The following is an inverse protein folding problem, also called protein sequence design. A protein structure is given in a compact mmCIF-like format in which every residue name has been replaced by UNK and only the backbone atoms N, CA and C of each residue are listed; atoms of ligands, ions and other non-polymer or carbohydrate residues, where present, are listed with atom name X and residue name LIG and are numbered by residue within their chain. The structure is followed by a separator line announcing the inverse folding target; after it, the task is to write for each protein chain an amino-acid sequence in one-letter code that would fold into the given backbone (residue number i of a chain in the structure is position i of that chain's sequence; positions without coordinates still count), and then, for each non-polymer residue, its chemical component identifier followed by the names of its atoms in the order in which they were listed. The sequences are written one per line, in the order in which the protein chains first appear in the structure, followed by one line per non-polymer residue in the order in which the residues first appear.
data_IF_874553627898
#
_entry.id   IF_874553627898
#
_cell.length_a   1.000
_cell.length_b   1.000
_cell.length_c   1.000
_cell.angle_alpha   90.00
_cell.angle_beta   90.00
_cell.angle_gamma   90.00
#
_symmetry.space_group_name_H-M   'P 1'
#
loop_
_entity.id
_entity.type
_entity.pdbx_description
1 polymer ?
#
# COMPACT_ATOMS: atom_id res chain seq x y z
N UNK A 1 41.44 -57.11 33.77
CA UNK A 1 39.99 -57.04 34.05
C UNK A 1 40.08 -55.46 34.18
N UNK A 2 38.67 -54.86 33.24
CA UNK A 2 38.67 -53.87 33.18
C UNK A 2 39.08 -52.15 33.86
N UNK A 3 39.00 -51.19 33.13
CA UNK A 3 37.91 -49.93 33.62
C UNK A 3 38.03 -49.42 32.54
N UNK A 4 36.28 -49.02 31.82
CA UNK A 4 35.79 -47.84 31.72
C UNK A 4 36.13 -47.26 30.32
N UNK A 5 35.69 -47.25 28.96
CA UNK A 5 35.40 -45.91 28.26
C UNK A 5 34.47 -45.93 28.12
N UNK A 6 33.69 -44.81 28.61
CA UNK A 6 32.35 -43.79 28.41
C UNK A 6 32.13 -43.23 27.52
N UNK A 7 31.54 -44.63 26.85
CA UNK A 7 31.17 -43.70 25.57
C UNK A 7 29.80 -42.95 26.15
N UNK A 8 30.11 -41.93 25.87
CA UNK A 8 28.97 -40.41 26.12
C UNK A 8 28.10 -40.79 24.78
N UNK A 9 26.93 -41.69 25.38
CA UNK A 9 25.74 -41.34 24.47
C UNK A 9 25.69 -39.63 24.10
N UNK A 10 25.87 -39.72 22.88
CA UNK A 10 25.18 -38.48 22.07
C UNK A 10 23.40 -38.45 22.51
N UNK A 11 23.01 -38.03 23.39
CA UNK A 11 21.50 -37.16 22.96
C UNK A 11 21.34 -37.13 21.83
N UNK A 12 20.31 -38.06 21.04
CA UNK A 12 19.37 -37.08 20.03
C UNK A 12 19.26 -36.20 20.23
N UNK A 13 19.60 -34.88 19.40
CA UNK A 13 18.73 -33.79 19.77
C UNK A 13 17.20 -34.16 19.25
N UNK A 14 16.61 -33.63 20.66
CA UNK A 14 15.20 -33.47 20.56
C UNK A 14 14.48 -33.11 19.47
N UNK A 15 13.44 -33.77 18.76
CA UNK A 15 13.00 -33.65 17.52
C UNK A 15 12.34 -31.80 17.72
N UNK A 16 12.59 -30.87 18.08
CA UNK A 16 12.24 -29.40 17.55
C UNK A 16 11.18 -29.28 17.88
N UNK A 17 10.35 -28.59 18.85
CA UNK A 17 9.00 -28.30 18.84
C UNK A 17 8.42 -27.24 17.95
N UNK A 18 7.70 -27.54 17.37
CA UNK A 18 7.77 -26.95 16.01
C UNK A 18 6.84 -25.57 16.43
N UNK A 19 7.96 -24.44 16.57
CA UNK A 19 7.88 -23.28 16.83
C UNK A 19 6.41 -22.35 16.57
N UNK A 20 5.88 -21.22 16.79
CA UNK A 20 4.86 -20.49 16.04
C UNK A 20 5.68 -19.46 15.10
N UNK A 21 4.76 -19.37 13.99
CA UNK A 21 5.34 -18.55 12.78
C UNK A 21 6.58 -19.28 12.20
N UNK A 22 6.76 -20.44 12.38
CA UNK A 22 7.58 -21.53 11.11
C UNK A 22 6.83 -22.46 10.50
N UNK A 23 7.60 -22.13 9.29
CA UNK A 23 6.82 -22.93 7.84
C UNK A 23 6.97 -24.24 8.19
N UNK A 24 5.68 -24.92 7.71
CA UNK A 24 6.14 -26.43 7.69
C UNK A 24 5.22 -27.09 6.28
N UNK A 25 5.18 -28.41 6.17
CA UNK A 25 4.62 -29.12 4.91
C UNK A 25 3.16 -29.79 5.32
N UNK A 26 2.21 -29.16 5.94
CA UNK A 26 0.78 -30.07 6.03
C UNK A 26 0.01 -30.80 4.69
N UNK A 27 -0.47 -32.20 5.04
CA UNK A 27 -1.31 -32.98 4.04
C UNK A 27 -3.15 -32.01 3.72
N UNK A 28 -2.66 -31.50 2.78
CA UNK A 28 -4.24 -30.63 2.54
C UNK A 28 -5.06 -30.87 1.32
N UNK A 29 -6.17 -31.98 1.58
CA UNK A 29 -6.86 -32.26 0.16
C UNK A 29 -6.25 -33.32 -0.58
N UNK A 30 -5.08 -34.53 0.27
CA UNK A 30 -4.08 -35.40 -0.36
C UNK A 30 -3.14 -35.20 -1.37
N UNK A 31 -2.76 -33.30 -1.14
CA UNK A 31 -1.48 -32.84 -1.72
C UNK A 31 -0.95 -32.42 -0.90
N UNK A 32 0.19 -31.90 -0.73
CA UNK A 32 1.21 -31.76 0.44
C UNK A 32 1.43 -30.03 0.33
N UNK A 33 1.27 -29.15 0.98
CA UNK A 33 0.82 -28.07 1.19
C UNK A 33 2.10 -26.83 2.26
N UNK A 34 2.69 -25.95 1.65
CA UNK A 34 3.53 -24.92 2.69
C UNK A 34 2.15 -24.30 3.91
N UNK A 35 2.68 -24.46 5.35
CA UNK A 35 1.45 -23.71 6.10
C UNK A 35 2.77 -23.13 7.04
N UNK A 36 2.08 -22.19 7.62
CA UNK A 36 2.74 -21.10 9.07
C UNK A 36 1.70 -21.27 9.80
N UNK A 37 2.59 -22.21 11.00
CA UNK A 37 2.19 -22.14 12.57
C UNK A 37 1.22 -21.00 13.16
N UNK A 38 0.45 -21.22 13.43
CA UNK A 38 -0.42 -20.24 14.40
C UNK A 38 -0.14 -20.04 16.04
N UNK A 39 0.10 -18.81 16.86
CA UNK A 39 -0.81 -19.39 17.97
C UNK A 39 -1.79 -19.40 18.14
N UNK A 40 -2.73 -19.44 19.38
CA UNK A 40 -4.15 -19.84 19.88
C UNK A 40 -5.03 -18.14 19.46
N UNK A 41 -3.80 -17.16 19.66
CA UNK A 41 -4.88 -15.53 20.04
C UNK A 41 -4.96 -15.15 18.68
N UNK A 42 -4.10 -15.33 17.64
CA UNK A 42 -3.95 -14.85 16.49
C UNK A 42 -5.27 -15.02 15.15
N UNK A 43 -5.74 -16.26 14.94
CA UNK A 43 -6.73 -16.29 14.39
C UNK A 43 -8.20 -16.17 14.54
N UNK A 44 -8.78 -15.78 14.06
CA UNK A 44 -10.24 -15.07 14.36
C UNK A 44 -11.18 -15.99 15.40
N UNK A 45 -11.59 -15.64 15.98
CA UNK A 45 -12.85 -16.18 17.45
C UNK A 45 -13.82 -17.48 16.28
N UNK A 46 -14.47 -16.65 15.46
CA UNK A 46 -15.08 -18.06 14.62
C UNK A 46 -13.97 -18.72 14.42
N UNK A 47 -12.98 -18.89 13.53
CA UNK A 47 -12.21 -20.10 13.57
C UNK A 47 -12.01 -20.92 14.79
N UNK A 48 -11.36 -20.23 15.31
CA UNK A 48 -11.14 -20.66 17.17
C UNK A 48 -12.39 -21.56 17.35
N UNK A 49 -13.81 -21.51 17.41
CA UNK A 49 -14.84 -21.94 17.88
C UNK A 49 -14.87 -23.29 17.01
N UNK A 50 -14.10 -23.26 15.93
CA UNK A 50 -14.29 -24.86 14.84
C UNK A 50 -13.55 -25.93 15.53
N UNK A 51 -12.69 -25.45 16.33
CA UNK A 51 -11.51 -26.53 16.77
C UNK A 51 -12.35 -28.14 17.14
N UNK A 52 -11.71 -29.09 16.62
CA UNK A 52 -12.46 -30.11 17.17
C UNK A 52 -12.53 -30.30 18.20
N UNK A 53 -13.57 -30.43 19.18
CA UNK A 53 -13.30 -30.84 20.86
C UNK A 53 -12.51 -32.24 21.06
N UNK A 54 -11.34 -32.08 22.27
CA UNK A 54 -10.04 -33.14 22.33
C UNK A 54 -9.36 -33.28 21.15
N UNK A 55 -9.30 -32.28 20.62
CA UNK A 55 -8.14 -32.15 19.95
C UNK A 55 -6.89 -31.76 19.54
N UNK A 56 -5.26 -32.51 19.62
CA UNK A 56 -4.09 -32.06 19.70
C UNK A 56 -3.37 -30.76 18.19
N UNK A 57 -4.84 -30.57 17.93
CA UNK A 57 -4.37 -29.85 16.12
C UNK A 57 -4.16 -28.36 16.76
N UNK A 58 -3.69 -27.86 16.01
CA UNK A 58 -3.02 -26.39 16.18
C UNK A 58 -3.04 -25.18 14.86
N UNK A 59 -3.71 -24.20 14.99
CA UNK A 59 -4.43 -23.32 13.84
C UNK A 59 -3.30 -22.91 12.98
N UNK A 60 -3.13 -23.29 11.91
CA UNK A 60 -2.30 -22.85 10.67
C UNK A 60 -3.01 -22.22 9.34
N UNK A 61 -2.01 -20.97 8.76
CA UNK A 61 -2.15 -20.67 7.45
C UNK A 61 -1.56 -21.69 6.89
N UNK A 62 -2.79 -21.95 5.55
CA UNK A 62 -2.37 -22.60 4.34
C UNK A 62 -2.03 -21.64 3.45
N UNK A 63 -0.78 -21.05 2.93
CA UNK A 63 -0.19 -20.82 1.95
C UNK A 63 -0.72 -20.64 0.73
N UNK A 64 -0.52 -20.29 -0.44
CA UNK A 64 -1.38 -19.88 -2.18
C UNK A 64 -2.56 -19.64 -1.89
N UNK A 65 -3.91 -20.58 -0.78
CA UNK A 65 -5.00 -19.88 -0.59
C UNK A 65 -5.29 -19.15 0.64
N UNK A 66 -4.52 -18.59 1.31
CA UNK A 66 -4.52 -17.73 2.73
C UNK A 66 -5.61 -17.81 3.21
N UNK A 67 -5.77 -18.88 3.95
CA UNK A 67 -6.87 -19.25 4.71
C UNK A 67 -6.50 -20.34 5.94
N UNK A 68 -7.12 -20.17 7.41
CA UNK A 68 -7.04 -20.67 8.36
C UNK A 68 -7.11 -22.22 8.45
N UNK A 69 -6.70 -23.59 8.14
CA UNK A 69 -6.88 -24.59 8.81
C UNK A 69 -6.10 -25.48 10.38
N UNK A 70 -6.99 -26.33 10.38
CA UNK A 70 -6.66 -27.29 11.73
C UNK A 70 -5.15 -28.37 11.33
N UNK A 71 -4.32 -28.40 11.50
CA UNK A 71 -3.16 -29.18 11.43
C UNK A 71 -2.94 -29.88 12.94
N UNK A 72 -2.60 -31.44 12.54
CA UNK A 72 -1.93 -31.86 13.42
C UNK A 72 -0.31 -31.96 13.59
N UNK A 73 0.38 -31.63 14.39
CA UNK A 73 1.66 -31.61 14.33
C UNK A 73 2.48 -32.78 14.43
N UNK A 74 2.00 -33.99 14.21
CA UNK A 74 2.78 -35.21 14.07
C UNK A 74 2.46 -35.28 12.59
N UNK A 75 1.83 -34.75 11.47
CA UNK A 75 1.62 -35.19 10.47
C UNK A 75 2.43 -34.06 9.72
N UNK A 76 3.13 -33.04 10.53
CA UNK A 76 3.53 -31.88 9.66
C UNK A 76 5.41 -32.48 9.90
N UNK A 77 5.48 -31.94 7.88
CA UNK A 77 7.46 -32.37 7.66
C UNK A 77 7.77 -30.99 7.41
N UNK A 78 9.16 -30.90 7.60
CA UNK A 78 10.10 -29.90 7.41
C UNK A 78 9.80 -29.51 6.14
N UNK A 79 9.60 -28.13 6.12
CA UNK A 79 9.61 -27.46 5.47
C UNK A 79 11.34 -26.85 4.57
N UNK A 80 12.10 -27.46 3.51
CA UNK A 80 13.30 -27.10 2.90
C UNK A 80 13.34 -25.65 1.95
N UNK A 81 13.43 -24.76 1.88
CA UNK A 81 13.52 -23.66 1.30
C UNK A 81 13.89 -23.97 -0.74
N UNK A 82 14.98 -25.04 -0.41
CA UNK A 82 15.71 -25.33 -1.93
C UNK A 82 14.98 -26.38 -1.99
N UNK A 83 14.08 -26.84 -1.82
CA UNK A 83 13.96 -28.23 -2.04
C UNK A 83 12.84 -28.10 -3.59
N UNK A 84 12.61 -29.14 -4.55
CA UNK A 84 11.06 -28.59 -5.39
C UNK A 84 10.63 -29.80 -4.94
N UNK A 85 9.71 -28.95 -4.44
CA UNK A 85 8.15 -29.72 -4.14
C UNK A 85 7.08 -29.73 -5.13
N UNK A 86 7.67 -29.50 -6.62
CA UNK A 86 6.59 -29.52 -7.94
C UNK A 86 7.36 -30.10 -8.61
N UNK A 87 8.49 -30.58 -8.03
CA UNK A 87 9.24 -31.16 -8.88
C UNK A 87 8.23 -32.50 -10.15
N UNK A 88 8.23 -32.85 -11.88
CA UNK A 88 7.73 -33.53 -12.16
C UNK A 88 6.16 -32.80 -12.64
N UNK A 89 5.55 -31.58 -12.54
CA UNK A 89 4.63 -30.30 -12.80
C UNK A 89 5.06 -29.93 -13.79
N UNK A 90 4.07 -29.66 -15.00
CA UNK A 90 4.44 -28.97 -15.80
C UNK A 90 3.94 -27.09 -15.43
N UNK A 91 5.03 -26.26 -15.49
CA UNK A 91 4.73 -25.13 -15.35
C UNK A 91 3.11 -24.47 -16.06
N UNK A 92 2.16 -23.62 -15.20
CA UNK A 92 1.51 -23.03 -16.09
C UNK A 92 1.98 -22.06 -16.93
N UNK A 93 1.46 -21.53 -18.24
CA UNK A 93 1.31 -20.71 -18.67
C UNK A 93 0.14 -20.01 -19.46
N UNK A 94 -0.62 -18.69 -19.15
CA UNK A 94 0.11 -18.18 -17.62
C UNK A 94 0.02 -18.43 -16.46
N UNK A 95 1.06 -18.38 -15.64
CA UNK A 95 1.38 -18.68 -13.81
C UNK A 95 -0.45 -17.93 -13.09
N UNK A 96 -0.18 -16.73 -13.62
CA UNK A 96 -1.56 -16.35 -12.55
C UNK A 96 -3.01 -16.91 -12.98
N UNK A 97 -3.78 -16.98 -11.89
CA UNK A 97 -5.12 -17.63 -12.19
C UNK A 97 -5.56 -17.03 -12.62
N UNK A 98 -6.48 -17.67 -13.86
CA UNK A 98 -7.52 -16.95 -14.84
C UNK A 98 -9.01 -17.13 -14.22
N UNK A 99 -9.50 -16.17 -15.19
CA UNK A 99 -11.27 -16.14 -14.68
C UNK A 99 -12.00 -17.64 -15.02
N UNK A 100 -11.42 -18.25 -15.88
CA UNK A 100 -11.74 -19.28 -16.53
C UNK A 100 -11.44 -20.83 -16.12
N UNK A 101 -10.53 -20.75 -15.02
CA UNK A 101 -9.64 -22.18 -15.08
C UNK A 101 -10.69 -23.09 -14.16
N UNK A 102 -10.21 -24.44 -14.40
CA UNK A 102 -11.15 -25.11 -13.77
C UNK A 102 -10.68 -25.57 -12.37
N UNK A 103 -11.17 -25.56 -11.31
CA UNK A 103 -11.21 -25.61 -9.86
C UNK A 103 -9.77 -26.57 -9.65
N UNK A 104 -9.18 -27.59 -10.45
CA UNK A 104 -8.39 -28.30 -10.22
C UNK A 104 -6.65 -27.43 -10.99
N UNK A 105 -6.82 -27.10 -11.54
CA UNK A 105 -6.21 -25.92 -12.06
C UNK A 105 -5.63 -24.46 -11.30
N UNK A 106 -6.73 -24.16 -10.94
CA UNK A 106 -6.59 -22.71 -9.86
C UNK A 106 -5.90 -24.04 -8.40
N UNK A 107 -6.68 -24.69 -8.32
CA UNK A 107 -5.98 -25.27 -6.87
C UNK A 107 -4.11 -25.60 -7.01
N UNK A 108 -4.09 -26.39 -8.19
CA UNK A 108 -2.16 -26.26 -8.45
C UNK A 108 -2.12 -25.06 -8.58
N UNK A 109 -2.21 -24.03 -9.03
CA UNK A 109 -1.85 -22.50 -9.71
C UNK A 109 -1.46 -21.93 -8.85
N UNK A 110 -2.20 -21.93 -7.91
CA UNK A 110 -2.63 -21.44 -5.91
C UNK A 110 -1.01 -22.51 -5.39
N UNK A 111 -0.79 -23.74 -5.41
CA UNK A 111 -0.02 -24.61 -4.82
C UNK A 111 1.70 -24.16 -5.35
N UNK A 112 1.39 -23.78 -6.60
CA UNK A 112 2.49 -23.29 -7.54
C UNK A 112 3.06 -21.93 -6.83
N UNK A 113 2.03 -21.32 -6.32
CA UNK A 113 2.58 -19.69 -5.73
C UNK A 113 2.74 -19.75 -4.19
N UNK A 114 1.91 -20.99 -3.65
CA UNK A 114 2.65 -21.05 -2.35
C UNK A 114 3.99 -21.64 -1.85
N UNK A 115 4.63 -22.40 -2.83
CA UNK A 115 5.80 -22.83 -2.73
C UNK A 115 6.87 -21.97 -3.60
N UNK A 116 6.84 -21.39 -4.96
CA UNK A 116 7.18 -20.76 -5.32
C UNK A 116 7.95 -19.26 -5.18
N UNK A 117 6.71 -18.56 -5.02
CA UNK A 117 6.83 -17.78 -4.00
C UNK A 117 6.43 -16.96 -2.43
N UNK A 118 5.76 -17.64 -2.15
CA UNK A 118 4.90 -17.37 -0.56
C UNK A 118 6.20 -18.07 0.50
N UNK A 119 6.33 -19.54 0.28
CA UNK A 119 6.65 -20.22 1.12
C UNK A 119 8.37 -19.93 1.37
N UNK A 120 9.38 -19.84 0.14
CA UNK A 120 10.31 -18.97 0.83
C UNK A 120 10.59 -18.11 0.97
N UNK A 121 9.55 -16.86 1.18
CA UNK A 121 9.94 -15.37 1.81
C UNK A 121 10.14 -16.34 3.33
N UNK A 122 9.72 -16.92 4.10
CA UNK A 122 9.77 -17.35 5.40
C UNK A 122 9.26 -16.07 6.21
N UNK A 123 7.97 -15.55 5.67
CA UNK A 123 7.62 -14.47 6.97
C UNK A 123 6.55 -15.39 7.92
N UNK A 124 6.96 -14.82 9.14
CA UNK A 124 5.85 -15.06 10.26
C UNK A 124 4.02 -14.95 10.15
N UNK A 125 3.93 -15.95 11.76
CA UNK A 125 2.53 -15.83 11.74
C UNK A 125 1.65 -14.53 11.09
N UNK A 126 2.39 -14.00 12.33
CA UNK A 126 1.98 -12.22 12.20
C UNK A 126 1.83 -11.28 10.97
N UNK A 127 2.61 -11.64 10.22
CA UNK A 127 2.47 -11.72 8.66
C UNK A 127 0.98 -11.71 7.91
N UNK A 128 1.18 -13.24 7.48
CA UNK A 128 0.49 -13.84 7.24
C UNK A 128 -1.17 -13.93 7.82
N UNK A 129 -1.32 -13.43 9.02
CA UNK A 129 -2.41 -13.17 9.78
C UNK A 129 -2.91 -11.90 9.21
N UNK A 130 -1.67 -10.95 9.32
CA UNK A 130 -2.63 -9.92 8.58
C UNK A 130 -3.01 -10.00 7.02
N UNK A 131 -2.31 -10.88 6.45
CA UNK A 131 -2.78 -10.84 5.23
C UNK A 131 -3.86 -11.41 5.02
N UNK A 132 -4.18 -12.37 5.46
CA UNK A 132 -5.57 -13.60 5.14
C UNK A 132 -6.43 -12.46 5.67
N UNK A 133 -6.40 -11.57 6.65
CA UNK A 133 -7.36 -10.46 7.44
C UNK A 133 -7.83 -9.45 6.13
N UNK A 134 -6.56 -9.02 5.64
CA UNK A 134 -6.84 -8.04 4.25
C UNK A 134 -7.41 -8.40 2.91
N UNK A 135 -7.47 -9.95 2.83
CA UNK A 135 -7.68 -10.86 1.48
C UNK A 135 -9.21 -11.16 1.94
N UNK A 136 -9.47 -11.40 2.88
CA UNK A 136 -10.80 -11.76 3.54
C UNK A 136 -12.59 -10.30 3.80
N UNK A 137 -11.69 -9.41 3.97
CA UNK A 137 -12.03 -8.19 4.02
C UNK A 137 -12.39 -7.79 2.00
N UNK A 138 -11.59 -8.02 1.30
CA UNK A 138 -11.56 -7.53 -0.22
C UNK A 138 -12.54 -8.62 -0.44
N UNK A 139 -12.44 -9.64 0.09
CA UNK A 139 -13.50 -11.01 -0.56
C UNK A 139 -15.01 -10.40 -0.41
N UNK A 140 -15.20 -9.81 1.03
CA UNK A 140 -16.39 -9.60 1.58
C UNK A 140 -16.80 -8.25 1.05
N UNK A 141 -16.37 -7.28 0.53
CA UNK A 141 -16.63 -6.37 -0.71
C UNK A 141 -16.72 -6.42 -1.98
N UNK A 142 -15.94 -7.42 -2.13
CA UNK A 142 -16.59 -7.86 -3.84
C UNK A 142 -18.21 -8.57 -3.81
N UNK A 143 -18.19 -9.64 -2.47
CA UNK A 143 -19.98 -10.16 -2.57
C UNK A 143 -20.48 -9.30 -2.21
N UNK A 144 -20.41 -8.54 -1.82
CA UNK A 144 -21.22 -7.01 -1.15
C UNK A 144 -21.47 -6.14 -2.79
N UNK A 145 -20.52 -6.09 -3.99
CA UNK A 145 -20.63 -5.69 -5.18
C UNK A 145 -21.39 -6.11 -5.98
N UNK A 146 -21.23 -7.92 -5.80
CA UNK A 146 -21.79 -8.72 -6.49
C UNK A 146 -23.63 -8.56 -6.13
N UNK A 147 -23.68 -9.01 -4.96
CA UNK A 147 -24.89 -8.89 -4.58
C UNK A 147 -26.14 -7.77 -4.72
N UNK A 148 -25.40 -6.66 -4.63
CA UNK A 148 -25.88 -4.81 -5.02
C UNK A 148 -26.57 -5.07 -6.60
N UNK A 149 -25.60 -5.73 -7.48
CA UNK A 149 -25.47 -5.81 -9.31
C UNK A 149 -27.00 -6.95 -9.58
N UNK A 150 -27.15 -7.86 -8.71
CA UNK A 150 -27.89 -8.96 -8.46
C UNK A 150 -29.31 -8.66 -8.01
N UNK A 151 -29.50 -7.68 -7.08
CA UNK A 151 -30.91 -7.29 -6.75
C UNK A 151 -31.32 -6.04 -7.98
N UNK A 152 -30.89 -5.46 -8.62
CA UNK A 152 -30.85 -4.27 -9.79
C UNK A 152 -31.40 -5.72 -10.82
N UNK A 153 -30.99 -6.84 -10.89
CA UNK A 153 -31.38 -7.40 -12.07
C UNK A 153 -32.91 -7.93 -11.62
N UNK A 154 -33.51 -8.20 -10.43
CA UNK A 154 -34.48 -8.82 -10.00
C UNK A 154 -35.43 -7.86 -10.28
N UNK A 155 -35.40 -6.58 -10.18
CA UNK A 155 -36.77 -5.47 -10.29
C UNK A 155 -36.92 -4.68 -11.79
N UNK A 156 -36.41 -6.03 -12.84
CA UNK A 156 -37.25 -5.47 -14.23
C UNK A 156 -37.56 -7.15 -14.36
N UNK A 157 -38.81 -7.34 -14.20
CA UNK A 157 -39.35 -8.18 -15.41
C UNK A 157 -41.05 -7.79 -14.73
N UNK A 158 -41.92 -6.66 -15.95
CA UNK A 158 -43.43 -6.89 -15.58
C UNK A 158 -43.86 -8.72 -15.46
N UNK A 159 -45.00 -8.91 -14.54
CA UNK A 159 -45.76 -10.24 -14.56
C UNK A 159 -45.89 -10.30 -15.82
N UNK A 160 -46.45 -11.72 -15.28
CA UNK A 160 -47.09 -13.05 -15.62
C UNK A 160 -47.24 -14.71 -15.35
N UNK A 161 -47.99 -15.12 -14.66
CA UNK A 161 -48.75 -16.33 -14.70
C UNK A 161 -47.18 -16.95 -13.22
N UNK A 162 -48.13 -17.64 -12.57
CA UNK A 162 -48.23 -19.07 -11.74
C UNK A 162 -48.76 -20.44 -12.65
N UNK A 163 -48.65 -21.37 -12.63
CA UNK A 163 -48.55 -21.89 -11.60
C UNK A 163 -48.01 -23.48 -11.16
N UNK A 164 -48.21 -23.82 -9.63
CA UNK A 164 -47.68 -25.48 -9.67
C UNK A 164 -46.51 -25.83 -8.98
N UNK A 165 -47.11 -26.73 -7.69
CA UNK A 165 -46.14 -27.86 -6.77
C UNK A 165 -46.09 -29.25 -7.65
N UNK A 166 -44.62 -29.67 -7.68
CA UNK A 166 -44.29 -31.28 -7.21
C UNK A 166 -43.09 -31.39 -6.48
N UNK A 167 -43.26 -32.20 -5.43
CA UNK A 167 -42.57 -32.65 -4.59
C UNK A 167 -41.78 -34.23 -5.07
N UNK A 168 -40.68 -34.64 -4.55
CA UNK A 168 -39.95 -35.66 -3.99
C UNK A 168 -38.59 -35.96 -4.21
N UNK A 169 -37.87 -36.27 -3.02
CA UNK A 169 -37.79 -37.08 -1.93
C UNK A 169 -36.26 -38.03 -2.59
N UNK A 170 -34.89 -37.57 -1.98
CA UNK A 170 -34.31 -38.65 -1.51
C UNK A 170 -33.83 -39.65 -2.37
N UNK A 171 -32.19 -39.37 -2.03
CA UNK A 171 -31.32 -40.70 -1.17
C UNK A 171 -30.75 -41.00 -1.86
N UNK A 172 -29.33 -41.82 -1.82
CA UNK A 172 -28.33 -41.54 -0.26
C UNK A 172 -27.25 -41.69 -0.59
N UNK A 173 -26.45 -41.29 0.29
CA UNK A 173 -25.05 -41.65 0.86
C UNK A 173 -23.50 -42.02 0.10
N UNK A 174 -22.86 -41.08 0.77
CA UNK A 174 -21.41 -42.03 1.00
C UNK A 174 -20.46 -41.20 1.32
N UNK A 175 -19.79 -41.79 2.73
CA UNK A 175 -18.96 -41.22 4.18
C UNK A 175 -17.58 -41.08 3.25
N UNK A 176 -16.61 -40.37 3.25
CA UNK A 176 -15.42 -39.62 3.53
C UNK A 176 -14.89 -38.50 4.18
N UNK A 177 -14.66 -38.50 5.92
CA UNK A 177 -13.50 -37.75 6.33
C UNK A 177 -13.91 -36.57 6.69
N UNK A 178 -14.25 -35.73 7.72
CA UNK A 178 -14.74 -34.53 8.11
C UNK A 178 -13.10 -33.61 8.12
N UNK A 179 -13.13 -32.63 7.40
CA UNK A 179 -12.71 -31.67 6.74
C UNK A 179 -13.96 -30.60 7.37
N UNK A 180 -13.89 -29.88 7.96
CA UNK A 180 -14.99 -28.96 8.06
C UNK A 180 -14.82 -28.09 7.12
N UNK A 181 -15.51 -27.86 6.34
CA UNK A 181 -15.31 -26.69 5.32
C UNK A 181 -16.45 -26.12 5.83
N UNK A 182 -16.68 -25.01 5.76
CA UNK A 182 -18.05 -23.93 5.90
C UNK A 182 -18.14 -23.12 4.36
N UNK A 183 -19.12 -23.96 3.88
CA UNK A 183 -19.99 -23.16 2.64
C UNK A 183 -20.60 -21.85 3.38
N UNK A 184 -20.86 -21.04 2.71
CA UNK A 184 -21.91 -19.51 2.52
C UNK A 184 -23.32 -19.69 2.62
N UNK A 185 -23.79 -21.07 3.44
CA UNK A 185 -25.34 -20.69 3.27
C UNK A 185 -25.79 -21.64 4.87
N UNK A 186 -26.49 -20.48 5.92
CA UNK A 186 -27.47 -20.67 6.46
C UNK A 186 -27.58 -18.74 6.79
N UNK A 187 -28.55 -18.32 6.16
CA UNK A 187 -29.29 -17.15 6.81
C UNK A 187 -30.65 -17.66 7.21
N UNK A 188 -30.58 -17.37 8.87
CA UNK A 188 -31.67 -17.86 9.66
C UNK A 188 -32.12 -17.22 10.55
N UNK A 189 -33.23 -16.58 10.87
CA UNK A 189 -33.27 -14.93 11.32
C UNK A 189 -32.74 -14.90 12.96
N UNK A 190 -32.20 -14.29 13.48
CA UNK A 190 -32.29 -13.99 15.06
C UNK A 190 -32.30 -12.48 15.26
N UNK A 191 -33.62 -12.12 15.35
CA UNK A 191 -33.69 -10.53 16.27
C UNK A 191 -32.95 -10.20 17.04
N UNK A 192 -32.71 -9.16 17.45
CA UNK A 192 -31.76 -8.12 18.19
C UNK A 192 -30.57 -8.68 19.17
N UNK A 193 -29.02 -7.90 19.35
CA UNK A 193 -28.47 -7.63 19.91
C UNK A 193 -27.54 -6.70 19.65
N UNK A 194 -28.03 -5.41 19.44
CA UNK A 194 -26.85 -3.78 19.35
C UNK A 194 -25.54 -4.20 20.11
N UNK A 195 -24.56 -4.64 19.31
CA UNK A 195 -23.20 -4.68 19.99
C UNK A 195 -22.64 -4.00 18.77
N UNK A 196 -22.27 -2.75 17.78
CA UNK A 196 -21.49 -1.98 17.47
C UNK A 196 -20.84 -1.38 18.02
N UNK A 197 -19.02 -0.90 17.76
CA UNK A 197 -18.02 -0.55 17.49
C UNK A 197 -16.88 -1.73 18.39
N UNK A 198 -16.04 -1.50 17.46
CA UNK A 198 -14.81 -0.57 17.46
C UNK A 198 -13.98 -0.87 15.90
N UNK A 199 -14.36 -0.60 15.13
CA UNK A 199 -14.10 -0.33 13.47
C UNK A 199 -14.28 0.79 13.04
N UNK A 200 -13.59 2.11 13.60
CA UNK A 200 -14.38 3.31 13.61
C UNK A 200 -15.11 3.61 12.15
N UNK A 201 -15.99 4.26 11.80
CA UNK A 201 -16.65 5.27 10.78
C UNK A 201 -15.81 6.35 10.68
N UNK A 202 -14.28 6.04 11.05
CA UNK A 202 -13.52 7.56 10.37
C UNK A 202 -12.23 7.10 10.05
N UNK A 203 -12.05 5.97 9.21
CA UNK A 203 -11.11 5.36 8.92
C UNK A 203 -10.91 5.42 7.48
N UNK A 204 -9.79 6.18 6.73
CA UNK A 204 -10.06 5.71 5.24
C UNK A 204 -8.29 4.95 4.59
N UNK A 205 -8.44 3.76 3.81
CA UNK A 205 -8.01 3.05 3.61
C UNK A 205 -7.45 3.57 2.05
N UNK A 206 -5.82 3.76 1.63
CA UNK A 206 -5.73 4.26 0.16
C UNK A 206 -4.68 3.48 -0.09
N UNK A 207 -4.93 2.89 -1.39
CA UNK A 207 -4.16 2.06 -2.37
C UNK A 207 -3.05 2.10 -3.40
N UNK A 208 -2.00 2.92 -2.80
CA UNK A 208 -0.88 3.57 -4.24
C UNK A 208 -0.06 2.78 -4.80
N UNK A 209 0.28 3.08 -6.08
CA UNK A 209 1.06 2.65 -7.30
C UNK A 209 0.73 1.01 -7.61
N UNK A 210 1.79 0.70 -8.74
CA UNK A 210 1.31 -0.40 -9.06
C UNK A 210 1.63 -1.96 -8.05
N UNK A 211 2.47 -1.79 -7.17
CA UNK A 211 2.64 -2.64 -5.95
C UNK A 211 1.33 -2.42 -4.77
N UNK A 212 0.68 -1.93 -5.13
CA UNK A 212 -0.84 -1.72 -4.21
C UNK A 212 -0.36 -1.73 -2.71
N UNK A 213 0.82 -0.50 -2.82
CA UNK A 213 1.18 -0.13 -0.93
C UNK A 213 -0.10 0.45 -0.54
N UNK A 214 -0.79 -0.33 1.13
CA UNK A 214 -1.89 0.21 1.70
C UNK A 214 -0.90 0.99 2.90
N UNK A 215 -2.33 2.26 2.71
CA UNK A 215 -2.43 3.36 3.70
C UNK A 215 -3.24 3.21 4.41
N UNK A 216 -3.36 3.30 5.83
CA UNK A 216 -4.47 3.49 6.77
C UNK A 216 -4.43 4.48 7.36
N UNK A 217 -5.43 5.56 6.63
CA UNK A 217 -5.56 7.37 7.30
C UNK A 217 -6.47 7.16 8.24
N UNK A 218 -6.73 8.40 9.49
CA UNK A 218 -7.82 8.91 9.99
C UNK A 218 -8.45 9.93 8.89
N UNK A 219 -9.72 9.70 8.48
CA UNK A 219 -10.61 10.45 7.34
C UNK A 219 -10.47 12.15 7.90
N UNK A 220 -10.31 12.50 9.06
CA UNK A 220 -9.79 13.84 9.85
C UNK A 220 -8.55 14.83 8.97
N UNK A 221 -7.62 13.30 8.56
CA UNK A 221 -6.42 13.77 8.06
C UNK A 221 -6.01 13.85 6.97
N UNK A 222 -7.42 14.01 6.16
CA UNK A 222 -8.08 14.39 4.66
C UNK A 222 -8.47 15.76 4.16
N UNK A 223 -8.60 15.92 5.37
CA UNK A 223 -8.97 17.82 5.44
C UNK A 223 -7.41 18.82 4.35
N UNK A 224 -8.38 19.34 3.12
CA UNK A 224 -7.24 20.01 2.83
C UNK A 224 -6.79 19.51 1.39
N UNK A 225 -7.27 18.41 1.15
CA UNK A 225 -7.01 17.71 -0.12
C UNK A 225 -8.46 16.84 -0.65
N UNK A 226 -8.92 18.19 -1.44
CA UNK A 226 -10.31 17.98 -1.99
C UNK A 226 -10.02 16.71 -3.80
N UNK A 227 -8.89 16.46 -4.04
CA UNK A 227 -9.03 15.26 -4.86
C UNK A 227 -9.34 13.88 -3.88
N UNK A 228 -8.37 13.89 -2.91
CA UNK A 228 -8.60 12.63 -1.86
C UNK A 228 -9.94 12.63 -1.20
N UNK A 229 -10.67 13.72 -1.29
CA UNK A 229 -11.89 14.04 -0.89
C UNK A 229 -12.49 13.63 -1.51
N UNK A 230 -13.06 14.27 -2.71
CA UNK A 230 -14.13 13.80 -3.52
C UNK A 230 -13.85 12.36 -4.35
N UNK A 231 -12.71 11.57 -4.20
CA UNK A 231 -12.74 10.29 -4.53
C UNK A 231 -13.34 9.28 -3.59
N UNK A 232 -13.41 10.25 -2.15
CA UNK A 232 -13.16 9.43 -1.16
C UNK A 232 -15.36 9.58 -1.50
N UNK A 233 -15.77 10.13 -1.97
CA UNK A 233 -17.35 11.16 -2.12
C UNK A 233 -17.95 9.80 -2.83
N UNK A 234 -17.09 10.16 -3.90
CA UNK A 234 -17.09 9.70 -5.38
C UNK A 234 -17.76 7.55 -4.37
N UNK A 235 -16.64 7.10 -3.84
CA UNK A 235 -16.47 6.20 -3.70
C UNK A 235 -18.00 5.85 -2.02
N UNK A 236 -18.52 7.29 -2.00
CA UNK A 236 -19.35 7.02 -0.38
C UNK A 236 -20.51 6.16 -0.86
N UNK A 237 -21.29 5.93 -1.91
CA UNK A 237 -22.25 4.74 -1.92
C UNK A 237 -21.51 3.56 -2.02
N UNK A 238 -20.71 3.09 -1.98
CA UNK A 238 -20.18 1.91 -1.88
C UNK A 238 -18.93 1.84 -0.78
N UNK A 239 -19.52 2.84 0.37
CA UNK A 239 -18.58 2.57 1.75
C UNK A 239 -17.76 3.76 1.97
N UNK A 240 -17.20 4.45 1.19
CA UNK A 240 -16.72 5.86 1.45
C UNK A 240 -15.16 5.51 1.81
N UNK A 241 -14.79 4.52 2.51
CA UNK A 241 -13.46 4.31 3.31
C UNK A 241 -12.41 3.89 2.72
N UNK A 242 -12.73 3.23 0.96
CA UNK A 242 -11.39 3.22 -0.05
C UNK A 242 -11.22 4.06 -1.20
N UNK A 243 -10.00 4.35 -0.83
CA UNK A 243 -9.61 5.58 -2.49
C UNK A 243 -8.34 4.27 -3.01
N UNK A 244 -8.99 3.76 -4.24
CA UNK A 244 -7.48 3.09 -5.17
C UNK A 244 -6.87 3.30 -5.87
N UNK A 245 -6.17 4.81 -5.77
CA UNK A 245 -5.02 5.40 -6.77
C UNK A 245 -4.49 4.67 -7.33
N UNK A 246 -4.02 2.93 -7.44
CA UNK A 246 -3.47 2.60 -8.28
C UNK A 246 -4.40 2.71 -9.63
N UNK A 247 -5.98 2.61 -9.72
CA UNK A 247 -6.82 2.50 -11.05
C UNK A 247 -7.00 3.97 -11.04
N UNK A 248 -6.43 5.06 -10.77
CA UNK A 248 -7.06 6.49 -11.14
C UNK A 248 -6.20 7.36 -11.87
N UNK A 249 -6.99 7.99 -12.85
CA UNK A 249 -6.03 8.36 -13.67
C UNK A 249 -5.27 9.34 -13.58
N UNK A 250 -5.49 10.05 -13.22
CA UNK A 250 -4.77 11.49 -12.59
C UNK A 250 -3.04 10.77 -11.93
N UNK A 251 -3.35 9.69 -10.65
CA UNK A 251 -2.34 9.36 -10.20
C UNK A 251 -1.34 8.18 -11.45
N UNK A 252 -1.97 7.95 -12.31
CA UNK A 252 -1.14 6.83 -13.37
C UNK A 252 -0.35 7.57 -14.23
N UNK A 253 -1.08 8.73 -14.60
CA UNK A 253 0.00 9.87 -15.58
C UNK A 253 0.64 10.70 -14.91
N UNK A 254 0.41 10.66 -13.75
CA UNK A 254 1.43 11.77 -12.93
C UNK A 254 2.38 10.79 -12.25
N UNK A 255 2.43 9.24 -12.45
CA UNK A 255 3.24 8.59 -12.17
C UNK A 255 3.18 8.58 -10.68
N UNK A 256 2.31 8.80 -9.83
CA UNK A 256 2.59 8.78 -8.03
C UNK A 256 2.98 6.95 -7.19
N UNK A 257 4.29 7.36 -7.25
CA UNK A 257 4.93 6.24 -5.78
C UNK A 257 4.37 6.21 -4.85
N UNK A 258 4.56 5.00 -4.63
CA UNK A 258 4.33 5.00 -3.23
C UNK A 258 5.16 5.88 -1.89
N UNK A 259 6.61 6.06 -2.78
CA UNK A 259 7.58 7.03 -1.66
C UNK A 259 7.01 8.42 -1.71
N UNK A 260 6.28 8.67 -3.06
CA UNK A 260 6.04 10.14 -2.91
C UNK A 260 4.67 10.36 -1.61
N UNK A 261 4.05 9.33 -2.16
CA UNK A 261 2.87 8.97 -1.04
C UNK A 261 2.65 9.23 0.33
N UNK A 262 3.61 8.66 0.94
CA UNK A 262 4.82 8.54 2.21
C UNK A 262 5.13 10.01 2.50
N UNK A 263 5.47 11.00 1.87
CA UNK A 263 6.18 12.44 2.16
C UNK A 263 4.38 12.98 2.11
N UNK A 264 3.53 13.08 1.39
CA UNK A 264 1.74 13.50 1.73
C UNK A 264 1.53 12.40 2.86
N UNK A 265 1.16 11.57 3.33
CA UNK A 265 0.88 10.82 4.52
C UNK A 265 1.89 11.55 6.07
N UNK A 266 2.66 11.34 5.66
CA UNK A 266 3.65 12.18 6.74
C UNK A 266 2.98 13.60 7.52
N UNK A 267 3.01 14.61 6.16
CA UNK A 267 2.48 15.88 6.32
C UNK A 267 0.70 15.78 6.76
N UNK A 268 -0.42 15.09 5.97
CA UNK A 268 -1.53 14.62 6.95
C UNK A 268 -1.43 14.45 8.17
N UNK A 269 -0.58 13.79 8.94
CA UNK A 269 -0.28 13.38 9.86
C UNK A 269 0.11 14.38 10.82
N UNK A 270 1.41 15.07 10.69
CA UNK A 270 1.73 15.75 11.07
C UNK A 270 1.22 17.54 10.94
N UNK A 271 0.81 17.67 10.00
CA UNK A 271 0.31 18.77 9.04
C UNK A 271 1.76 19.90 9.28
N UNK A 272 3.03 19.53 8.89
CA UNK A 272 4.24 20.38 8.82
C UNK A 272 5.25 19.09 7.94
N UNK A 273 5.93 20.11 7.42
CA UNK A 273 7.36 19.47 6.33
C UNK A 273 8.46 20.56 6.48
N UNK A 274 9.46 19.26 6.62
CA UNK A 274 10.66 20.97 6.11
C UNK A 274 11.47 20.99 7.45
N UNK A 275 12.16 22.57 7.48
CA UNK A 275 12.64 23.15 8.18
C UNK A 275 11.36 23.49 9.39
N UNK A 276 11.76 23.45 11.02
CA UNK A 276 10.96 23.96 11.95
C UNK A 276 10.94 25.40 12.02
N UNK A 277 9.73 26.62 12.37
CA UNK A 277 9.89 28.22 12.94
C UNK A 277 9.72 27.74 14.24
N UNK A 278 10.91 29.16 14.51
CA UNK A 278 11.99 28.97 15.67
C UNK A 278 11.04 30.37 16.41
N UNK A 279 9.75 31.05 15.77
CA UNK A 279 9.17 32.56 16.02
C UNK A 279 7.77 31.66 16.60
N UNK A 280 7.35 33.02 16.96
CA UNK A 280 5.64 32.90 17.45
C UNK A 280 4.90 32.89 15.73
N UNK A 281 3.32 32.19 16.03
CA UNK A 281 2.91 31.98 14.31
C UNK A 281 2.93 33.34 14.31
N UNK A 282 2.44 34.33 14.99
CA UNK A 282 2.15 35.82 15.15
C UNK A 282 3.22 36.85 14.40
N UNK A 283 4.21 36.51 14.51
CA UNK A 283 5.99 36.60 13.78
C UNK A 283 6.14 36.32 12.42
N UNK A 284 6.83 37.01 11.53
CA UNK A 284 7.36 36.68 10.46
C UNK A 284 8.38 35.51 10.20
N UNK A 285 8.33 34.34 10.24
CA UNK A 285 8.63 33.20 9.63
C UNK A 285 10.36 33.15 9.97
N UNK A 286 10.59 32.12 10.78
CA UNK A 286 12.39 32.31 11.01
C UNK A 286 12.54 30.65 11.12
N UNK A 287 13.39 30.64 10.37
CA UNK A 287 13.95 29.18 10.59
C UNK A 287 15.55 29.20 11.61
N UNK A 288 15.85 27.50 12.11
CA UNK A 288 16.51 28.11 12.77
C UNK A 288 18.13 28.21 11.94
N UNK A 289 18.97 28.64 13.21
CA UNK A 289 20.45 29.29 12.43
C UNK A 289 21.04 27.79 12.02
N UNK A 290 21.07 26.47 12.44
CA UNK A 290 21.50 25.33 12.00
C UNK A 290 20.88 24.97 10.86
N UNK A 291 19.77 25.39 10.90
CA UNK A 291 18.94 25.21 9.22
C UNK A 291 19.09 26.37 8.29
N UNK A 292 19.32 27.25 8.53
CA UNK A 292 19.62 28.48 7.52
C UNK A 292 20.99 28.28 7.21
N UNK A 293 22.17 27.46 7.56
CA UNK A 293 23.34 27.44 6.86
C UNK A 293 23.62 26.67 5.33
N UNK A 294 24.36 27.44 4.44
CA UNK A 294 24.01 27.09 2.87
C UNK A 294 23.77 25.92 2.52
N UNK A 295 24.58 24.85 2.71
CA UNK A 295 24.39 23.35 2.68
C UNK A 295 23.27 22.97 2.96
N UNK A 296 22.76 23.08 4.47
CA UNK A 296 21.69 22.83 4.83
C UNK A 296 20.16 23.56 4.24
N UNK A 297 20.31 24.48 3.82
CA UNK A 297 19.45 25.34 2.62
C UNK A 297 19.01 24.36 1.65
N UNK A 298 20.14 24.01 0.87
CA UNK A 298 20.11 23.15 -0.20
C UNK A 298 19.24 21.84 0.27
N UNK A 299 19.62 21.43 0.95
CA UNK A 299 19.19 19.89 1.48
C UNK A 299 17.77 20.18 1.93
N UNK A 300 17.26 21.28 2.65
CA UNK A 300 15.99 21.88 2.91
C UNK A 300 14.65 21.77 1.33
N UNK A 301 15.57 22.73 0.29
CA UNK A 301 15.09 22.80 -1.13
C UNK A 301 14.45 21.83 -1.76
N UNK A 302 15.37 20.76 -1.27
CA UNK A 302 15.22 19.13 -2.45
C UNK A 302 14.27 18.85 -1.52
N UNK A 303 14.56 18.89 0.06
CA UNK A 303 13.85 17.84 0.26
C UNK A 303 12.19 18.45 -0.02
N UNK A 304 12.08 19.94 0.10
CA UNK A 304 10.84 20.24 0.27
C UNK A 304 10.32 20.54 -1.44
N UNK A 305 10.76 20.80 -2.34
CA UNK A 305 10.37 20.38 -3.73
C UNK A 305 9.94 18.74 -4.43
N UNK A 306 10.70 18.00 -3.98
CA UNK A 306 10.07 16.45 -4.14
C UNK A 306 8.67 16.23 -3.37
N UNK A 307 8.83 17.16 -1.83
CA UNK A 307 7.42 16.87 -1.41
C UNK A 307 6.22 17.95 -1.91
N UNK A 308 6.40 18.45 -2.43
CA UNK A 308 5.80 19.73 -3.64
C UNK A 308 5.33 18.75 -4.74
N UNK A 309 6.16 18.25 -5.29
CA UNK A 309 5.47 17.31 -6.58
C UNK A 309 4.82 16.06 -5.84
N UNK A 310 5.25 15.22 -5.13
CA UNK A 310 4.10 14.73 -4.29
C UNK A 310 3.06 15.28 -4.26
N UNK A 311 2.86 16.60 -3.63
CA UNK A 311 1.67 17.26 -3.03
C UNK A 311 0.69 17.54 -4.29
N UNK A 312 1.55 17.89 -6.08
CA UNK A 312 0.97 18.22 -6.89
C UNK A 312 0.25 17.08 -7.57
N UNK A 313 1.13 16.03 -7.51
CA UNK A 313 0.20 14.58 -8.00
C UNK A 313 -0.73 14.20 -7.37
N UNK A 314 -0.93 14.65 -6.04
CA UNK A 314 -2.33 14.61 -5.44
C UNK A 314 -3.26 15.80 -5.08
N UNK A 315 -2.70 16.61 -5.80
CA UNK A 315 -3.79 18.02 -5.83
C UNK A 315 -3.66 18.68 -4.45
N UNK A 316 -3.28 18.46 -3.08
CA UNK A 316 -2.64 18.87 -2.00
C UNK A 316 -2.37 19.88 -1.76
N UNK A 317 -3.09 21.14 -1.91
CA UNK A 317 -2.73 22.46 -2.02
C UNK A 317 -2.52 23.33 -1.29
N UNK A 318 -3.07 22.36 0.51
CA UNK A 318 -2.58 23.08 1.59
C UNK A 318 -1.13 23.13 1.93
N UNK A 319 -0.90 21.88 1.54
CA UNK A 319 0.38 20.70 1.96
C UNK A 319 1.42 21.98 0.51
N UNK A 320 1.09 22.05 -0.55
CA UNK A 320 1.85 23.34 -1.58
C UNK A 320 1.94 24.26 -0.82
N UNK A 321 1.22 24.79 -0.18
CA UNK A 321 0.73 26.44 -0.09
C UNK A 321 2.16 26.52 1.68
N UNK A 322 2.10 25.59 1.87
CA UNK A 322 2.87 25.55 3.28
C UNK A 322 4.78 25.11 2.93
N UNK A 323 4.86 24.29 1.84
CA UNK A 323 6.42 24.09 1.35
C UNK A 323 6.29 25.69 0.83
N UNK A 324 5.77 26.98 -0.24
CA UNK A 324 6.27 27.11 -0.67
C UNK A 324 6.31 28.73 0.12
N UNK A 325 5.54 28.45 1.11
CA UNK A 325 5.98 29.77 2.33
C UNK A 325 7.40 29.12 2.30
N UNK A 326 7.86 27.48 3.38
CA UNK A 326 8.81 27.52 3.66
C UNK A 326 10.00 27.61 2.57
N UNK A 327 10.00 27.27 1.35
CA UNK A 327 10.62 27.82 0.41
C UNK A 327 11.29 29.32 0.10
N UNK A 328 10.47 30.56 0.29
CA UNK A 328 10.45 31.84 0.12
C UNK A 328 11.25 31.87 1.76
N UNK A 329 11.02 31.51 2.97
CA UNK A 329 11.26 31.40 4.37
C UNK A 329 12.97 31.11 4.47
N UNK A 330 13.38 30.13 3.51
CA UNK A 330 14.72 29.50 3.19
C UNK A 330 15.73 30.80 2.19
N UNK A 331 14.96 31.62 1.64
CA UNK A 331 15.51 32.55 0.43
C UNK A 331 16.88 33.80 1.52
N UNK A 332 17.68 33.63 0.87
CA UNK A 332 18.07 33.47 -0.45
C UNK A 332 18.66 32.21 -0.50
N UNK A 333 18.64 31.42 -1.43
CA UNK A 333 19.10 29.62 -1.82
C UNK A 333 20.57 30.39 -3.14
N UNK A 334 21.38 29.29 -2.38
CA UNK A 334 22.84 29.34 -3.16
C UNK A 334 22.22 28.30 -4.99
N UNK A 335 22.87 28.81 -5.95
CA UNK A 335 23.19 27.87 -7.21
C UNK A 335 22.66 26.49 -7.14
N UNK A 336 23.23 25.64 -6.57
CA UNK A 336 22.63 24.08 -6.70
C UNK A 336 20.99 24.30 -5.80
N UNK A 337 20.46 24.92 -4.89
CA UNK A 337 19.07 25.33 -4.57
C UNK A 337 18.04 25.52 -5.42
N UNK A 338 18.33 26.32 -5.85
CA UNK A 338 17.39 27.28 -7.16
C UNK A 338 17.85 26.27 -8.48
N UNK A 339 18.72 25.57 -8.88
CA UNK A 339 18.56 24.57 -9.69
C UNK A 339 17.64 23.29 -9.60
N UNK A 340 18.01 22.70 -8.16
CA UNK A 340 16.99 21.47 -8.05
C UNK A 340 15.54 21.90 -7.87
N UNK A 341 15.56 23.31 -7.78
CA UNK A 341 13.53 23.77 -7.54
C UNK A 341 13.39 24.10 -9.03
N UNK A 342 14.45 24.27 -9.90
CA UNK A 342 13.72 24.79 -11.11
C UNK A 342 13.95 23.50 -11.96
N UNK A 343 14.43 22.55 -11.71
CA UNK A 343 14.61 21.39 -12.42
C UNK A 343 13.38 20.79 -12.52
N UNK A 344 13.00 21.14 -11.10
CA UNK A 344 11.28 20.58 -10.46
C UNK A 344 10.49 20.79 -11.18
N UNK A 345 10.40 22.40 -11.22
CA UNK A 345 9.49 22.98 -11.70
C UNK A 345 8.93 22.39 -13.67
N UNK A 346 10.41 22.74 -14.00
CA UNK A 346 10.73 21.97 -15.59
C UNK A 346 10.12 20.50 -15.72
N UNK A 347 9.99 19.70 -14.73
CA UNK A 347 9.28 18.73 -14.96
C UNK A 347 8.26 18.65 -14.48
N UNK A 348 7.44 19.45 -13.69
CA UNK A 348 5.84 19.59 -13.77
C UNK A 348 5.03 19.48 -14.51
N UNK A 349 5.70 20.22 -15.45
CA UNK A 349 4.32 20.78 -16.56
C UNK A 349 4.07 22.51 -16.60
N UNK A 350 3.10 22.67 -17.47
CA UNK A 350 2.13 23.47 -17.01
C UNK A 350 1.65 23.76 -16.02
N UNK A 351 1.56 24.60 -14.50
CA UNK A 351 0.91 24.80 -13.44
C UNK A 351 -0.04 24.77 -13.29
N UNK A 352 -1.46 23.49 -12.96
CA UNK A 352 -2.83 23.40 -12.89
C UNK A 352 -3.23 24.19 -11.60
N UNK A 353 -2.70 24.79 -10.57
CA UNK A 353 -3.23 25.54 -9.85
C UNK A 353 -2.27 27.06 -9.30
N UNK A 354 -2.61 28.24 -8.43
CA UNK A 354 -2.53 29.01 -7.93
C UNK A 354 -0.99 28.74 -7.43
N UNK A 355 -0.73 27.80 -6.86
CA UNK A 355 0.70 27.39 -5.74
C UNK A 355 1.67 27.70 -6.62
N UNK A 356 1.42 26.16 -7.44
CA UNK A 356 2.37 25.86 -8.35
C UNK A 356 2.43 27.07 -9.89
N UNK A 357 2.06 27.92 -10.07
CA UNK A 357 1.97 29.63 -10.85
C UNK A 357 2.94 30.03 -9.86
N UNK A 358 2.96 30.16 -8.28
CA UNK A 358 3.22 30.78 -7.74
C UNK A 358 4.67 30.61 -7.30
N UNK A 359 5.15 28.86 -7.31
CA UNK A 359 6.32 28.27 -7.48
C UNK A 359 7.18 28.57 -8.76
N UNK A 360 6.62 28.27 -9.71
CA UNK A 360 7.10 28.45 -11.36
C UNK A 360 7.54 29.98 -10.98
N UNK A 361 7.02 30.98 -10.76
CA UNK A 361 7.11 32.41 -10.49
C UNK A 361 8.40 32.97 -9.64
N UNK A 362 8.40 32.10 -8.54
CA UNK A 362 9.63 32.16 -7.80
C UNK A 362 11.11 31.75 -8.54
N UNK A 363 10.71 30.65 -9.01
CA UNK A 363 11.96 30.05 -10.24
C UNK A 363 12.32 31.05 -10.67
N UNK A 364 11.65 31.37 -11.57
CA UNK A 364 11.63 32.63 -12.52
C UNK A 364 12.50 33.46 -12.40
N UNK A 365 11.78 34.43 -11.21
CA UNK A 365 12.83 35.26 -10.61
C UNK A 365 14.05 35.09 -9.85
N UNK A 366 13.81 34.23 -8.91
CA UNK A 366 15.04 33.73 -8.41
C UNK A 366 16.64 33.09 -9.92
N UNK A 367 15.96 32.90 -10.75
CA UNK A 367 16.91 32.10 -11.79
C UNK A 367 17.49 34.04 -12.68
N UNK A 368 16.73 34.94 -12.89
CA UNK A 368 16.51 35.99 -13.44
C UNK A 368 17.74 36.96 -12.38
N UNK A 369 17.33 36.95 -11.30
CA UNK A 369 18.13 37.38 -10.80
C UNK A 369 19.99 37.60 -10.33
N UNK A 370 20.09 35.74 -10.38
CA UNK A 370 21.07 34.72 -10.22
C UNK A 370 21.38 34.49 -11.58
N UNK A 371 21.57 35.14 -12.55
CA UNK A 371 21.54 34.20 -14.08
C UNK A 371 22.60 33.86 -13.66
N UNK A 372 24.08 35.03 -14.10
CA UNK A 372 25.21 35.01 -14.29
C UNK A 372 26.13 34.26 -13.30
N UNK A 373 25.41 34.54 -12.10
CA UNK A 373 25.97 33.43 -11.37
C UNK A 373 25.77 32.08 -10.77
N UNK A 374 24.57 31.69 -11.49
CA UNK A 374 24.03 30.30 -11.53
C UNK A 374 24.73 30.07 -12.55
N UNK A 375 25.27 30.48 -14.17
CA UNK A 375 25.65 30.06 -15.11
C UNK A 375 27.00 30.09 -15.21
N UNK A 376 27.58 30.48 -14.19
CA UNK A 376 29.01 30.22 -13.30
C UNK A 376 29.17 29.36 -12.90
N UNK A 377 28.25 29.22 -11.72
CA UNK A 377 28.89 28.22 -11.14
C UNK A 377 27.87 26.34 -11.23
N UNK A 378 26.97 26.39 -12.31
CA UNK A 378 25.68 25.52 -12.55
C UNK A 378 25.31 25.34 -13.84
N UNK A 379 26.56 25.72 -14.74
CA UNK A 379 26.16 26.50 -16.17
C UNK A 379 25.52 25.16 -16.98
N UNK A 380 26.03 23.78 -16.68
CA UNK A 380 25.94 22.39 -17.22
C UNK A 380 24.07 22.43 -16.88
N UNK A 381 23.92 22.30 -15.50
CA UNK A 381 22.51 22.14 -14.66
C UNK A 381 21.61 23.30 -15.70
N UNK A 382 21.97 24.50 -15.90
CA UNK A 382 21.20 25.61 -15.96
C UNK A 382 20.51 25.69 -17.26
N UNK A 383 21.83 25.27 -18.07
CA UNK A 383 21.53 24.58 -19.81
C UNK A 383 20.61 23.84 -19.95
N UNK A 384 20.71 22.51 -19.12
CA UNK A 384 20.01 21.38 -19.22
C UNK A 384 18.35 22.03 -18.94
N UNK A 385 18.27 22.59 -17.62
CA UNK A 385 16.94 23.30 -17.11
C UNK A 385 16.75 24.09 -18.06
N UNK A 386 16.56 24.26 -18.58
CA UNK A 386 16.41 25.60 -19.81
C UNK A 386 16.20 24.92 -21.31
N UNK A 387 16.98 24.19 -21.60
CA UNK A 387 16.47 22.57 -22.54
C UNK A 387 15.18 21.99 -21.97
N UNK A 388 14.89 21.54 -21.07
CA UNK A 388 14.14 20.84 -20.57
C UNK A 388 12.55 21.57 -21.10
N UNK A 389 12.60 22.63 -20.47
CA UNK A 389 11.32 23.71 -20.29
C UNK A 389 11.71 24.80 -21.43
N UNK A 390 10.78 25.14 -22.56
CA UNK A 390 10.79 26.12 -23.70
C UNK A 390 9.61 27.46 -22.79
N UNK A 391 9.00 27.38 -21.73
CA UNK A 391 8.37 27.93 -21.02
C UNK A 391 8.97 29.32 -20.04
N UNK A 392 9.88 27.92 -19.17
CA UNK A 392 10.82 28.16 -18.45
C UNK A 392 11.82 29.32 -18.99
N UNK A 393 12.40 28.96 -20.14
CA UNK A 393 13.41 29.62 -20.80
C UNK A 393 13.19 30.98 -21.80
N UNK A 394 12.22 30.78 -22.19
CA UNK A 394 11.19 32.37 -22.67
C UNK A 394 10.67 33.29 -21.63
N UNK A 395 10.28 32.73 -20.37
CA UNK A 395 9.98 33.85 -19.30
C UNK A 395 11.54 34.55 -18.59
N UNK A 396 12.26 33.34 -18.50
CA UNK A 396 13.49 34.09 -17.85
C UNK A 396 14.30 34.89 -18.73
N UNK A 397 14.41 34.50 -20.10
CA UNK A 397 15.02 35.26 -21.27
C UNK A 397 14.62 36.83 -21.16
N UNK A 398 12.84 36.75 -21.27
CA UNK A 398 12.47 37.77 -21.28
C UNK A 398 12.65 39.08 -19.96
N UNK A 399 12.67 38.32 -18.83
CA UNK A 399 12.50 38.91 -17.93
C UNK A 399 14.21 39.71 -18.06
N UNK A 400 15.18 39.08 -18.18
CA UNK A 400 16.95 39.77 -18.33
C UNK A 400 16.65 40.65 -19.53
N UNK A 401 15.90 40.75 -20.46
CA UNK A 401 16.16 41.35 -21.60
C UNK A 401 15.26 43.29 -21.01
N UNK A 402 14.20 42.61 -20.37
CA UNK A 402 13.27 43.69 -19.83
C UNK A 402 14.27 44.72 -18.54
N UNK A 403 14.84 43.85 -17.80
CA UNK A 403 15.41 44.26 -16.75
C UNK A 403 17.01 44.15 -16.57
N UNK A 404 17.17 45.79 -17.21
CA UNK A 404 18.80 45.68 -17.33
C UNK A 404 19.44 45.62 -15.96
N UNK A 405 19.41 45.32 -14.68
CA UNK A 405 19.65 45.10 -13.73
C UNK A 405 19.77 43.49 -13.37
N UNK A 406 19.12 42.77 -14.05
CA UNK A 406 18.82 41.30 -13.74
C UNK A 406 20.11 40.52 -14.11
N UNK A 407 20.21 39.72 -13.67
CA UNK A 407 21.67 38.64 -12.93
C UNK A 407 22.43 39.02 -12.43
N UNK A 408 22.70 40.67 -11.89
CA UNK A 408 23.63 41.10 -11.31
C UNK A 408 23.85 40.57 -9.41
N UNK A 409 23.05 39.86 -9.12
CA UNK A 409 22.42 39.41 -7.67
C UNK A 409 23.57 38.48 -7.75
N UNK A 410 24.54 38.44 -6.26
CA UNK A 410 25.42 37.41 -5.76
C UNK A 410 26.75 37.57 -6.77
N UNK A 411 27.00 38.64 -6.99
CA UNK A 411 28.42 38.95 -7.38
C UNK A 411 29.44 39.96 -6.55
N UNK A 412 28.64 40.23 -5.77
CA UNK A 412 29.40 41.20 -4.16
C UNK A 412 30.52 40.30 -3.90
#
# INVERSE_FOLDING_TARGET
MNPDTAVTSIEQPDPIHKAVGSTWLAPYNRQRWPVVLCDEKEPPRAFIATRPKDSSLRPAILLGKHKYIWVNEVYLDQYIPRSDYLDGITPFSPEDIQPNDDERTKNEKLRHIAFRREAPMMEQNVFWNNFVLQQWAARKVKKQMATGRKRKRASITPNSSLPLRHDSAREDSSKSVEVIEIDDRTDSGGEVSSHESVYGTHSCHIIVGQTKKSYVLHQKYLRGCDYLLALREKNGHSGGYLIDLSNEQRAIERRLSPKDFELVVHFMSARDIGPKYVNAPDDPPRISKEDSMPKQKTKWAEKLVYAFIAASKVQFEEMQEVIHDKLKTLSPLESPGICIIARAVAYMGPPENDTERELARFVIEHITEYFWKIAREQGSSLQRILEESDELRSAVYENLIQNSMAGKQGFD
#
